data_IF_565623296643
#
_entry.id   IF_565623296643
#
_cell.length_a   1.000
_cell.length_b   1.000
_cell.length_c   1.000
_cell.angle_alpha   90.00
_cell.angle_beta   90.00
_cell.angle_gamma   90.00
#
_symmetry.space_group_name_H-M   'P 1'
#
loop_
_entity.id
_entity.type
_entity.pdbx_description
1 polymer ?
#
# COMPACT_ATOMS: atom_id res chain seq x y z
N UNK A 1 4.63 0.44 -7.53
CA UNK A 1 4.02 -0.78 -7.97
C UNK A 1 3.42 -1.02 -5.99
N UNK A 2 1.93 -1.86 -6.23
CA UNK A 2 1.52 -2.46 -4.87
C UNK A 2 0.84 -3.59 -4.92
N UNK A 3 0.68 -4.50 -4.00
CA UNK A 3 -0.02 -5.29 -3.30
C UNK A 3 -1.41 -4.72 -2.83
N UNK A 4 -1.78 -3.92 -2.61
CA UNK A 4 -2.48 -3.09 -1.76
C UNK A 4 -3.92 -2.38 -2.95
N UNK A 5 -4.59 -3.15 -3.10
CA UNK A 5 -5.50 -3.04 -4.64
C UNK A 5 -6.25 -1.99 -4.41
N UNK A 6 -7.07 -1.95 -2.89
CA UNK A 6 -7.76 -0.91 -2.35
C UNK A 6 -7.01 -0.12 -1.83
N UNK A 7 -6.21 0.27 -2.28
CA UNK A 7 -5.61 2.00 -1.88
C UNK A 7 -5.86 2.73 -3.24
N UNK A 8 -5.67 1.76 -4.51
CA UNK A 8 -5.37 2.35 -5.82
C UNK A 8 -7.04 2.55 -5.99
N UNK A 9 -7.11 3.99 -7.11
CA UNK A 9 -8.45 4.40 -7.28
C UNK A 9 -7.99 4.59 -8.90
N UNK A 10 -8.94 4.93 -9.75
CA UNK A 10 -9.23 4.86 -11.13
C UNK A 10 -8.95 3.52 -11.70
N UNK A 11 -8.71 2.38 -11.36
CA UNK A 11 -8.58 1.53 -11.70
C UNK A 11 -8.65 0.67 -13.03
N UNK A 12 -7.35 0.74 -14.22
CA UNK A 12 -7.71 0.74 -15.51
C UNK A 12 -6.75 -0.42 -15.59
N UNK A 13 -7.78 -1.39 -16.15
CA UNK A 13 -6.82 -3.37 -16.30
C UNK A 13 -5.82 -3.16 -17.41
N UNK A 14 -4.64 -3.60 -16.78
CA UNK A 14 -4.03 -3.83 -17.57
C UNK A 14 -3.24 -5.45 -17.44
N UNK A 15 -2.13 -5.74 -18.50
CA UNK A 15 -1.70 -7.22 -18.56
C UNK A 15 0.39 -6.99 -18.70
N UNK A 16 1.04 -6.86 -18.04
CA UNK A 16 2.67 -6.79 -18.11
C UNK A 16 3.19 -7.43 -17.01
N UNK A 17 3.93 -7.93 -17.12
CA UNK A 17 5.16 -8.87 -16.96
C UNK A 17 5.92 -8.73 -16.02
N UNK A 18 6.55 -8.94 -15.41
CA UNK A 18 8.18 -7.45 -14.74
C UNK A 18 9.13 -8.90 -14.44
N UNK A 19 9.93 -9.19 -14.74
CA UNK A 19 11.24 -10.14 -13.90
C UNK A 19 12.07 -9.50 -12.95
N UNK A 20 11.87 -10.40 -11.68
CA UNK A 20 12.29 -9.53 -10.20
C UNK A 20 13.48 -10.56 -10.18
N UNK A 21 14.61 -9.79 -9.08
CA UNK A 21 15.97 -10.22 -9.00
C UNK A 21 16.11 -11.48 -8.31
N UNK A 22 15.11 -12.52 -8.04
CA UNK A 22 15.37 -13.73 -7.77
C UNK A 22 15.02 -14.83 -8.97
N UNK A 23 14.79 -14.21 -10.05
CA UNK A 23 14.25 -14.75 -11.53
C UNK A 23 12.81 -15.15 -11.76
N UNK A 24 11.76 -15.01 -10.75
CA UNK A 24 10.28 -15.04 -10.55
C UNK A 24 10.31 -13.66 -11.12
N UNK A 25 8.47 -14.29 -11.80
CA UNK A 25 7.87 -13.33 -12.54
C UNK A 25 6.69 -12.86 -11.77
N UNK A 26 6.51 -11.57 -11.48
CA UNK A 26 5.37 -10.67 -11.15
C UNK A 26 4.41 -10.07 -12.43
N UNK A 27 2.87 -10.05 -11.94
CA UNK A 27 2.57 -9.99 -13.01
C UNK A 27 1.41 -8.70 -12.67
N UNK A 28 1.41 -7.61 -13.20
CA UNK A 28 0.39 -6.60 -12.89
C UNK A 28 -0.98 -6.51 -13.53
N UNK A 29 -2.49 -6.49 -12.77
CA UNK A 29 -2.96 -6.68 -13.54
C UNK A 29 -4.46 -5.15 -14.00
N UNK A 30 -3.48 -4.40 -13.06
CA UNK A 30 -4.28 -2.68 -13.65
C UNK A 30 -3.39 -2.03 -12.89
N UNK A 31 -3.28 -0.78 -13.45
CA UNK A 31 -2.82 0.92 -13.45
C UNK A 31 -4.26 1.77 -12.95
N UNK A 32 -3.36 1.95 -11.58
CA UNK A 32 -4.41 3.53 -11.44
C UNK A 32 -3.32 4.34 -10.59
N UNK A 33 -4.41 5.21 -9.66
CA UNK A 33 -3.81 6.56 -8.80
C UNK A 33 -4.21 6.37 -7.43
N UNK A 34 -2.75 6.65 -6.45
CA UNK A 34 -2.39 6.18 -5.15
C UNK A 34 -2.46 7.78 -4.59
N UNK A 35 -3.66 8.36 -3.11
CA UNK A 35 -3.48 9.26 -2.61
C UNK A 35 -2.67 8.79 -1.85
N UNK A 36 -1.54 9.85 -1.60
CA UNK A 36 -1.21 10.04 0.00
C UNK A 36 -0.71 10.88 0.53
N UNK A 37 -0.34 11.07 1.73
CA UNK A 37 0.39 12.02 2.19
C UNK A 37 1.53 11.42 2.00
N UNK A 38 2.47 12.58 2.09
CA UNK A 38 4.14 12.74 1.84
C UNK A 38 4.79 13.98 2.40
N UNK A 39 5.80 12.96 3.51
CA UNK A 39 6.52 14.05 4.34
C UNK A 39 7.57 14.75 3.23
N UNK A 40 7.56 16.31 3.23
CA UNK A 40 8.47 16.77 2.41
C UNK A 40 9.51 17.40 3.21
N UNK A 41 9.82 17.02 4.55
CA UNK A 41 11.28 17.41 5.25
C UNK A 41 10.38 18.44 6.78
N UNK A 42 9.19 19.33 6.09
CA UNK A 42 9.12 20.53 7.09
C UNK A 42 7.17 19.91 7.31
N UNK A 43 6.55 19.52 6.60
CA UNK A 43 5.31 19.19 6.61
C UNK A 43 4.75 17.84 5.62
N UNK A 44 3.50 17.34 5.82
CA UNK A 44 3.07 16.46 5.05
C UNK A 44 2.20 17.14 3.89
N UNK A 45 2.40 17.09 2.76
CA UNK A 45 1.27 17.00 1.56
C UNK A 45 0.63 16.33 0.91
N UNK A 46 -0.27 16.37 0.41
CA UNK A 46 -0.83 15.21 -0.33
C UNK A 46 -0.98 15.09 -1.88
N UNK A 47 0.03 14.51 -2.45
CA UNK A 47 0.47 14.30 -3.61
C UNK A 47 -0.65 12.41 -4.27
N UNK A 48 -0.62 13.27 -5.63
CA UNK A 48 -1.57 11.97 -6.01
C UNK A 48 0.22 10.69 -6.78
N UNK A 49 0.23 10.35 -6.11
CA UNK A 49 0.90 8.98 -7.28
C UNK A 49 0.10 8.40 -8.73
N UNK A 50 0.53 8.65 -9.41
CA UNK A 50 -0.16 8.04 -11.03
C UNK A 50 0.79 7.17 -11.25
N UNK A 51 -0.23 6.29 -12.18
CA UNK A 51 0.94 5.24 -12.72
C UNK A 51 0.87 3.93 -11.73
N UNK A 52 0.54 4.06 -10.90
CA UNK A 52 0.63 3.07 -9.76
C UNK A 52 0.11 1.36 -10.16
N UNK A 53 1.01 0.55 -10.52
CA UNK A 53 0.64 -0.86 -10.82
C UNK A 53 0.27 -1.60 -9.78
N UNK A 54 -1.17 -2.69 -10.08
CA UNK A 54 -1.67 -3.29 -9.18
C UNK A 54 -1.42 -4.65 -9.32
N UNK A 55 -0.13 -5.34 -8.14
CA UNK A 55 0.33 -6.14 -8.33
C UNK A 55 0.22 -7.08 -6.95
N UNK A 56 -0.54 -8.05 -6.94
CA UNK A 56 -1.59 -8.85 -6.11
C UNK A 56 -0.42 -9.65 -5.45
N UNK A 57 0.57 -10.16 -6.01
CA UNK A 57 1.60 -11.11 -5.73
C UNK A 57 2.57 -10.43 -4.89
N UNK A 58 2.48 -8.52 -4.69
CA UNK A 58 3.78 -8.59 -4.23
C UNK A 58 3.43 -7.98 -2.90
N UNK A 59 4.44 -8.29 -1.95
CA UNK A 59 4.51 -8.58 -0.38
C UNK A 59 4.74 -7.26 0.31
N UNK A 60 5.64 -6.39 -0.55
CA UNK A 60 6.20 -5.20 -0.27
C UNK A 60 5.68 -4.09 -1.43
N UNK A 61 5.45 -3.13 -0.42
CA UNK A 61 4.95 -1.74 -2.35
C UNK A 61 6.45 -1.60 -2.44
N UNK A 62 6.22 -0.97 -3.71
CA UNK A 62 8.15 -0.52 -4.62
C UNK A 62 7.80 0.85 -5.38
N UNK A 63 8.84 1.51 -4.74
CA UNK A 63 8.66 2.98 -5.53
C UNK A 63 9.58 3.15 -6.36
N UNK A 64 9.67 2.99 -8.15
CA UNK A 64 10.46 3.23 -9.00
C UNK A 64 11.15 4.63 -8.90
N UNK A 65 12.61 4.41 -9.16
CA UNK A 65 13.17 5.33 -9.51
C UNK A 65 12.67 5.96 -10.62
N UNK A 66 12.82 5.58 -11.78
CA UNK A 66 12.76 5.72 -12.91
C UNK A 66 11.71 6.60 -13.12
N UNK A 67 9.80 6.47 -13.01
CA UNK A 67 9.67 7.24 -13.16
C UNK A 67 9.90 8.90 -12.69
N UNK A 68 10.40 8.79 -11.76
CA UNK A 68 11.07 10.32 -11.21
C UNK A 68 12.21 10.65 -11.76
N UNK A 69 12.76 10.27 -12.23
CA UNK A 69 13.74 10.69 -13.67
C UNK A 69 13.17 11.21 -14.75
N UNK A 70 12.27 10.57 -15.60
CA UNK A 70 11.76 10.82 -16.38
C UNK A 70 10.92 12.26 -16.46
N UNK A 71 10.38 12.51 -15.19
CA UNK A 71 9.63 13.53 -14.73
C UNK A 71 10.00 14.58 -14.64
N UNK A 72 11.56 14.75 -14.67
CA UNK A 72 12.87 15.76 -14.17
C UNK A 72 12.65 15.85 -12.88
N UNK A 73 12.22 15.05 -11.84
CA UNK A 73 12.59 15.39 -10.66
C UNK A 73 13.89 15.17 -10.61
N UNK A 74 14.56 15.41 -9.33
CA UNK A 74 15.69 15.18 -8.45
C UNK A 74 15.84 14.49 -7.42
N UNK A 75 16.89 12.95 -7.68
CA UNK A 75 17.07 12.15 -6.20
C UNK A 75 17.76 12.83 -5.13
N UNK A 76 18.10 12.77 -3.98
CA UNK A 76 19.55 12.77 -3.34
C UNK A 76 19.58 11.67 -2.59
N UNK A 77 20.68 11.12 -2.35
CA UNK A 77 21.20 10.11 -1.37
C UNK A 77 21.42 9.95 -0.40
N UNK A 78 21.54 10.01 1.13
CA UNK A 78 22.70 9.76 1.58
C UNK A 78 23.04 8.88 3.15
N UNK A 79 23.52 8.52 3.50
CA UNK A 79 23.72 7.26 4.75
C UNK A 79 21.98 7.63 5.53
N UNK A 80 21.42 8.45 6.00
CA UNK A 80 20.59 7.97 6.70
C UNK A 80 18.86 8.18 5.77
N UNK A 81 18.92 8.51 4.68
CA UNK A 81 17.84 8.51 3.65
C UNK A 81 17.93 8.78 2.43
N UNK A 82 17.02 9.61 1.94
CA UNK A 82 17.07 10.46 0.67
C UNK A 82 16.11 11.19 0.57
N UNK A 83 16.16 12.38 -0.69
CA UNK A 83 14.71 13.24 -0.96
C UNK A 83 14.63 13.39 -2.09
N UNK A 84 13.68 13.89 -2.77
CA UNK A 84 13.24 14.01 -3.81
C UNK A 84 12.80 15.62 -3.72
N UNK A 85 13.11 16.11 -5.54
CA UNK A 85 13.19 17.36 -5.14
C UNK A 85 12.45 17.66 -6.73
N UNK A 86 11.51 18.83 -7.15
CA UNK A 86 10.94 19.19 -8.24
C UNK A 86 11.98 20.16 -8.59
N UNK A 87 11.83 20.29 -9.81
CA UNK A 87 12.71 21.53 -11.22
C UNK A 87 12.79 22.91 -10.39
N UNK A 88 11.99 23.13 -9.41
CA UNK A 88 12.25 24.37 -8.48
C UNK A 88 13.24 24.40 -7.62
N UNK A 89 13.52 23.00 -6.93
CA UNK A 89 14.61 22.79 -5.70
C UNK A 89 13.41 22.44 -4.52
N UNK A 90 12.64 22.27 -4.68
CA UNK A 90 11.41 22.15 -3.92
C UNK A 90 11.56 21.06 -2.89
N UNK A 91 11.91 20.20 -1.88
CA UNK A 91 11.52 18.78 -1.55
C UNK A 91 10.24 18.57 -1.60
N UNK A 92 9.49 17.98 -2.06
CA UNK A 92 8.19 16.85 -2.37
C UNK A 92 8.11 15.56 -1.60
N UNK A 93 9.30 14.90 -1.64
CA UNK A 93 8.86 14.22 -0.57
C UNK A 93 10.39 13.49 0.37
N UNK A 94 10.62 12.87 1.13
CA UNK A 94 12.01 11.69 1.86
C UNK A 94 11.63 10.50 2.07
N UNK A 95 12.68 9.90 2.50
CA UNK A 95 12.66 8.85 2.70
C UNK A 95 13.40 7.87 3.79
N UNK A 96 13.40 7.56 4.76
CA UNK A 96 14.44 7.04 5.87
C UNK A 96 14.98 5.73 5.41
N UNK A 97 16.41 5.92 5.29
CA UNK A 97 16.82 4.52 5.65
C UNK A 97 16.55 3.29 6.80
N UNK A 98 16.10 2.25 5.88
CA UNK A 98 16.12 1.12 7.11
C UNK A 98 16.76 -0.37 6.76
N UNK A 99 17.97 -0.50 7.30
CA UNK A 99 18.73 -1.59 6.82
C UNK A 99 19.32 -1.55 5.06
N UNK A 100 18.97 -2.27 4.55
CA UNK A 100 19.16 -1.86 2.70
C UNK A 100 18.29 -1.41 2.28
N UNK A 101 17.33 -0.81 2.97
CA UNK A 101 16.33 0.15 1.95
C UNK A 101 16.00 1.60 2.34
N UNK A 102 15.33 2.00 1.44
CA UNK A 102 15.03 3.40 1.67
C UNK A 102 13.12 3.62 1.57
N UNK A 103 12.74 3.62 2.79
CA UNK A 103 11.41 3.70 3.19
C UNK A 103 10.82 4.85 2.80
N UNK A 104 9.90 5.04 1.61
CA UNK A 104 9.26 6.43 1.49
C UNK A 104 8.79 7.23 2.98
N UNK A 105 8.81 8.20 3.06
CA UNK A 105 7.60 8.96 4.37
C UNK A 105 6.70 9.09 3.64
N UNK A 106 5.61 8.16 3.38
CA UNK A 106 4.14 8.03 2.70
C UNK A 106 3.50 7.40 3.89
N UNK A 107 1.96 8.39 4.03
CA UNK A 107 1.07 8.24 4.71
C UNK A 107 -0.16 7.34 3.58
N UNK A 108 -0.70 6.68 3.74
CA UNK A 108 -1.72 6.18 2.53
C UNK A 108 -3.23 7.04 3.18
N UNK A 109 -4.08 8.11 3.13
CA UNK A 109 -5.47 8.26 2.90
C UNK A 109 -6.17 7.11 3.00
N UNK A 110 -6.26 6.31 4.17
CA UNK A 110 -7.75 5.52 3.82
C UNK A 110 -8.62 6.03 3.87
N UNK A 111 -9.57 6.96 2.78
CA UNK A 111 -10.64 7.65 2.48
C UNK A 111 -11.41 6.76 3.67
N UNK A 112 -11.58 7.74 4.62
CA UNK A 112 -12.69 7.54 5.68
C UNK A 112 -13.68 6.68 4.97
N UNK A 113 -14.45 6.04 4.78
CA UNK A 113 -15.54 5.27 4.51
C UNK A 113 -16.50 5.34 4.97
N UNK A 114 -16.34 6.94 4.99
CA UNK A 114 -18.24 8.02 5.57
C UNK A 114 -18.88 8.04 3.98
N UNK A 115 -18.81 7.14 3.02
CA UNK A 115 -19.68 6.82 2.07
C UNK A 115 -20.61 5.66 2.54
N UNK A 116 -21.84 6.02 2.84
CA UNK A 116 -22.92 5.33 3.49
C UNK A 116 -23.65 4.06 2.69
N UNK A 117 -22.64 3.11 2.82
CA UNK A 117 -22.78 1.74 2.27
C UNK A 117 -21.86 1.15 3.41
N UNK A 118 -22.86 0.19 4.22
CA UNK A 118 -22.04 -0.68 5.31
C UNK A 118 -21.00 -1.57 4.77
N UNK A 119 -19.89 -1.43 4.73
CA UNK A 119 -19.05 -2.36 4.35
C UNK A 119 -19.25 -3.36 5.38
N UNK A 120 -19.30 -4.88 4.51
CA UNK A 120 -19.31 -6.26 5.30
C UNK A 120 -17.96 -6.75 5.49
N UNK A 121 -17.28 -6.59 7.03
CA UNK A 121 -16.42 -6.99 6.64
C UNK A 121 -16.46 -8.26 6.78
N UNK A 122 -15.31 -9.19 6.85
CA UNK A 122 -15.07 -10.53 6.51
C UNK A 122 -14.63 -11.06 8.51
N UNK A 123 -15.14 -12.51 8.11
CA UNK A 123 -14.95 -12.85 9.77
C UNK A 123 -13.52 -12.71 9.93
N UNK A 124 -12.65 -12.81 9.07
CA UNK A 124 -10.83 -12.61 9.33
C UNK A 124 -10.68 -11.35 9.67
N UNK A 125 -11.26 -10.25 9.01
CA UNK A 125 -10.86 -8.70 9.42
C UNK A 125 -11.15 -8.95 10.80
N UNK A 126 -12.54 -9.10 11.36
CA UNK A 126 -13.25 -9.05 12.32
C UNK A 126 -11.67 -9.60 13.54
N UNK A 127 -11.61 -10.73 13.10
CA UNK A 127 -10.39 -11.62 14.09
C UNK A 127 -9.13 -11.27 13.98
N UNK A 128 -8.70 -10.45 13.15
CA UNK A 128 -7.44 -9.51 13.00
C UNK A 128 -7.43 -8.39 14.13
N UNK A 129 -8.87 -7.38 13.76
CA UNK A 129 -9.33 -6.26 14.75
C UNK A 129 -8.95 -6.80 15.84
N UNK A 130 -9.83 -7.83 16.49
CA UNK A 130 -9.88 -8.26 17.79
C UNK A 130 -8.54 -9.44 18.76
N UNK A 131 -7.36 -8.92 17.81
CA UNK A 131 -6.00 -8.96 17.98
C UNK A 131 -5.92 -10.73 18.24
N UNK A 132 -6.59 -11.76 17.04
CA UNK A 132 -6.45 -12.93 16.99
C UNK A 132 -7.16 -13.96 18.09
N UNK A 133 -8.44 -13.54 18.64
CA UNK A 133 -9.47 -14.13 18.94
C UNK A 133 -9.83 -15.28 18.57
N UNK A 134 -10.05 -16.28 19.26
CA UNK A 134 -10.73 -17.37 18.59
C UNK A 134 -11.93 -16.92 17.27
N UNK A 135 -11.71 -17.16 16.16
CA UNK A 135 -12.59 -17.01 15.27
C UNK A 135 -14.33 -17.65 15.64
N UNK A 136 -14.58 -18.43 16.29
CA UNK A 136 -15.93 -18.83 17.23
C UNK A 136 -15.95 -17.76 18.18
N UNK A 137 -15.41 -16.87 18.85
CA UNK A 137 -15.57 -16.38 19.58
C UNK A 137 -15.65 -15.36 18.79
N UNK A 138 -14.85 -14.89 17.71
CA UNK A 138 -15.64 -13.41 17.38
C UNK A 138 -16.74 -13.71 16.68
N UNK A 139 -16.95 -14.61 15.77
CA UNK A 139 -18.42 -15.21 15.61
C UNK A 139 -19.76 -15.12 16.39
N UNK A 140 -19.35 -15.16 17.77
CA UNK A 140 -20.26 -15.16 18.95
C UNK A 140 -20.19 -13.48 19.12
N UNK A 141 -19.44 -13.11 19.01
CA UNK A 141 -19.51 -11.60 19.66
C UNK A 141 -20.16 -10.86 18.58
N UNK A 142 -19.69 -11.24 17.25
CA UNK A 142 -20.78 -10.13 16.36
C UNK A 142 -22.23 -10.48 16.23
N UNK A 143 -22.49 -11.97 16.17
CA UNK A 143 -24.14 -12.37 16.20
C UNK A 143 -24.60 -11.45 17.64
N UNK A 144 -23.58 -11.50 18.86
CA UNK A 144 -24.33 -10.93 19.97
C UNK A 144 -24.43 -9.31 20.18
N UNK A 145 -23.81 -9.03 19.28
CA UNK A 145 -24.17 -7.09 18.69
C UNK A 145 -24.52 -7.26 17.18
N UNK A 146 -25.29 -7.95 16.59
CA UNK A 146 -26.12 -7.94 15.56
C UNK A 146 -24.97 -7.59 14.36
N UNK A 147 -24.07 -7.80 14.28
CA UNK A 147 -23.40 -7.15 13.29
C UNK A 147 -23.45 -8.33 12.19
N UNK A 148 -23.67 -7.70 10.94
CA UNK A 148 -23.19 -8.68 9.63
C UNK A 148 -21.82 -8.37 8.96
N UNK A 149 -21.52 -9.49 8.84
CA UNK A 149 -20.24 -9.96 8.35
C UNK A 149 -19.80 -11.34 7.46
N UNK A 150 -18.72 -11.45 6.60
CA UNK A 150 -19.13 -12.42 5.50
C UNK A 150 -18.38 -13.61 5.90
N UNK A 151 -18.64 -15.00 6.15
CA UNK A 151 -18.14 -16.11 6.76
C UNK A 151 -17.52 -17.20 5.45
N UNK A 152 -16.37 -17.36 4.81
CA UNK A 152 -15.83 -17.61 3.82
C UNK A 152 -14.29 -18.92 4.74
N UNK A 153 -14.89 -19.76 5.12
CA UNK A 153 -13.70 -21.08 5.49
C UNK A 153 -13.01 -21.37 5.20
N UNK A 154 -12.66 -20.91 3.77
CA UNK A 154 -11.48 -21.41 2.54
C UNK A 154 -10.44 -20.13 2.83
N UNK A 155 -10.56 -18.90 4.16
CA UNK A 155 -9.83 -17.71 4.56
C UNK A 155 -9.00 -18.41 5.37
N UNK A 156 -9.40 -19.32 6.52
CA UNK A 156 -8.78 -19.89 7.66
C UNK A 156 -7.37 -20.51 7.00
N UNK A 157 -6.77 -20.75 5.72
CA UNK A 157 -5.85 -21.45 5.61
C UNK A 157 -4.29 -20.19 5.09
N UNK A 158 -4.95 -19.51 5.08
CA UNK A 158 -3.65 -18.31 4.87
C UNK A 158 -3.44 -17.34 5.99
N UNK A 159 -2.70 -18.01 7.18
CA UNK A 159 -1.95 -17.38 8.03
C UNK A 159 -0.70 -16.72 7.69
N UNK A 160 -0.55 -15.28 7.96
CA UNK A 160 0.80 -14.55 8.17
C UNK A 160 1.15 -14.02 6.25
N UNK A 161 -0.06 -12.96 6.07
CA UNK A 161 0.81 -11.92 5.78
C UNK A 161 0.62 -10.64 6.13
N UNK A 162 1.75 -10.04 6.95
CA UNK A 162 1.55 -8.65 7.03
C UNK A 162 1.78 -7.79 5.73
N UNK A 163 0.81 -6.97 5.20
CA UNK A 163 1.15 -6.38 4.63
C UNK A 163 1.28 -4.78 4.74
N UNK A 164 2.53 -4.33 4.31
CA UNK A 164 3.47 -3.06 4.30
C UNK A 164 2.78 -1.84 4.01
N UNK A 165 2.87 -0.80 4.85
CA UNK A 165 1.94 0.53 4.45
C UNK A 165 3.19 1.53 3.65
N UNK A 166 4.35 0.90 4.02
CA UNK A 166 5.61 1.58 3.57
C UNK A 166 6.04 1.27 1.90
N UNK A 167 6.28 2.23 1.28
CA UNK A 167 6.67 2.05 0.23
C UNK A 167 8.69 2.01 -0.18
N UNK A 168 9.13 1.47 -1.24
CA UNK A 168 10.78 0.91 -0.56
C UNK A 168 11.24 1.19 -1.92
N UNK A 169 12.38 2.18 -1.76
CA UNK A 169 12.92 2.69 -3.55
C UNK A 169 13.11 1.71 -4.20
N UNK A 170 13.14 1.63 -5.40
CA UNK A 170 14.29 0.81 -5.88
C UNK A 170 14.51 1.08 -7.19
#
# INVERSE_FOLDING_TARGET
MSGNREWIESLRPCSRDFKINNGSIIKAEAIGEVRVKAFNGFEWIDPILRNVLDVPTLKVNLFSISPIVEKGLKMSFNKFGCRVFDANGNCCATAVKRGKLFEMQFKIESGSFLAGGQKQFGLKEWHQRLAHQNFQQVRSVLKRFNINFKDNEDELYILFRRKTTSFSVL
#
